data_IF_875291755484
#
_entry.id   IF_875291755484
#
_cell.length_a   1.000
_cell.length_b   1.000
_cell.length_c   1.000
_cell.angle_alpha   90.00
_cell.angle_beta   90.00
_cell.angle_gamma   90.00
#
_symmetry.space_group_name_H-M   'P 1'
#
loop_
_entity.id
_entity.type
_entity.pdbx_description
1 polymer ?
#
# COMPACT_ATOMS: atom_id res chain seq x y z
N UNK A 1 -16.67 -10.33 -10.17
CA UNK A 1 -15.48 -9.63 -8.66
C UNK A 1 -15.79 -10.83 -7.70
N UNK A 2 -14.41 -11.48 -7.51
CA UNK A 2 -14.45 -12.40 -7.00
C UNK A 2 -13.25 -13.70 -7.19
N UNK A 3 -12.55 -12.99 -8.50
CA UNK A 3 -10.87 -13.94 -8.42
C UNK A 3 -10.19 -13.92 -7.46
N UNK A 4 -9.19 -14.70 -7.25
CA UNK A 4 -8.11 -14.62 -6.43
C UNK A 4 -7.16 -14.22 -6.78
N UNK A 5 -6.62 -13.43 -6.53
CA UNK A 5 -5.33 -12.94 -6.74
C UNK A 5 -4.31 -13.05 -5.87
N UNK A 6 -3.05 -13.05 -6.58
CA UNK A 6 -2.01 -13.47 -5.81
C UNK A 6 -0.68 -12.48 -5.75
N UNK A 7 -0.16 -11.86 -4.59
CA UNK A 7 0.49 -10.70 -4.67
C UNK A 7 2.06 -11.08 -4.08
N UNK A 8 3.20 -11.27 -4.95
CA UNK A 8 4.52 -11.39 -4.57
C UNK A 8 5.16 -10.60 -3.66
N UNK A 9 5.76 -11.43 -2.71
CA UNK A 9 6.13 -10.56 -1.47
C UNK A 9 7.69 -10.73 -1.29
N UNK A 10 8.83 -9.69 -1.29
CA UNK A 10 9.78 -10.34 -0.52
C UNK A 10 10.01 -11.57 0.67
N UNK A 11 9.18 -10.77 2.01
CA UNK A 11 9.11 -11.27 3.06
C UNK A 11 8.17 -10.80 3.58
N UNK A 12 7.49 -11.74 4.65
CA UNK A 12 6.06 -11.46 5.36
C UNK A 12 6.92 -10.98 6.55
N UNK A 13 6.13 -9.83 7.10
CA UNK A 13 6.56 -9.02 8.51
C UNK A 13 5.40 -9.71 9.71
N UNK A 14 5.58 -8.40 10.74
CA UNK A 14 4.88 -9.25 11.79
C UNK A 14 3.34 -8.35 11.60
N UNK A 15 2.76 -9.39 12.39
CA UNK A 15 1.54 -8.90 12.53
C UNK A 15 1.18 -7.43 13.69
N UNK A 16 1.11 -6.39 13.22
CA UNK A 16 0.75 -4.93 13.78
C UNK A 16 -0.61 -4.53 14.14
N UNK A 17 -1.04 -4.30 15.67
CA UNK A 17 -2.04 -3.52 15.79
C UNK A 17 -2.32 -2.00 15.90
N UNK A 18 -2.29 -1.31 14.73
CA UNK A 18 -2.47 0.32 14.95
C UNK A 18 -4.01 0.97 15.18
N UNK A 19 -3.68 1.90 16.03
CA UNK A 19 -4.78 2.76 16.43
C UNK A 19 -5.04 3.48 14.57
N UNK A 20 -6.72 3.55 14.40
CA UNK A 20 -6.86 3.89 13.21
C UNK A 20 -6.69 5.69 13.11
N UNK A 21 -6.71 6.38 14.07
CA UNK A 21 -6.18 7.54 14.46
C UNK A 21 -4.63 8.07 14.60
N UNK A 22 -3.86 7.22 13.99
CA UNK A 22 -2.64 6.61 13.71
C UNK A 22 -2.30 6.98 12.23
N UNK A 23 -3.54 6.68 11.47
CA UNK A 23 -3.41 6.69 9.97
C UNK A 23 -3.10 7.96 9.28
N UNK A 24 -1.61 8.36 8.77
CA UNK A 24 -1.69 10.09 7.90
C UNK A 24 -2.31 9.84 6.74
N UNK A 25 -2.35 10.65 6.06
CA UNK A 25 -2.41 11.40 4.67
C UNK A 25 -1.41 11.04 4.10
N UNK A 26 -0.64 10.72 2.96
CA UNK A 26 0.35 10.67 2.38
C UNK A 26 1.37 11.35 2.12
N UNK A 27 2.39 11.96 2.84
CA UNK A 27 3.10 12.60 2.96
C UNK A 27 3.81 13.02 1.55
N UNK A 28 4.00 14.70 1.36
CA UNK A 28 4.21 15.17 0.40
C UNK A 28 6.01 14.46 -0.35
N UNK A 29 6.65 13.81 0.46
CA UNK A 29 8.02 12.72 -0.09
C UNK A 29 7.95 11.86 -0.36
N UNK A 30 6.56 11.39 -0.21
CA UNK A 30 6.36 9.74 -0.41
C UNK A 30 6.93 9.64 -2.20
N UNK A 31 7.17 8.98 -2.63
CA UNK A 31 7.33 8.56 -4.27
C UNK A 31 5.83 8.26 -4.57
N UNK A 32 5.61 9.34 -5.89
CA UNK A 32 4.44 9.32 -6.65
C UNK A 32 3.82 8.41 -7.13
N UNK A 33 4.59 7.07 -7.57
CA UNK A 33 4.04 5.99 -7.91
C UNK A 33 3.46 4.87 -6.44
N UNK A 34 3.94 5.04 -5.06
CA UNK A 34 3.89 4.21 -4.02
C UNK A 34 2.34 5.50 -3.30
N UNK A 35 2.02 6.84 -3.79
CA UNK A 35 1.08 7.68 -3.03
C UNK A 35 -0.10 7.23 -3.71
N UNK A 36 -0.04 6.85 -5.19
CA UNK A 36 -0.76 6.27 -6.28
C UNK A 36 -1.82 4.80 -5.52
N UNK A 37 -1.11 3.92 -4.98
CA UNK A 37 -1.33 2.59 -4.42
C UNK A 37 -1.33 3.03 -3.46
N UNK A 38 -1.12 4.01 -2.22
CA UNK A 38 -1.80 3.99 -1.01
C UNK A 38 -2.72 5.02 -0.59
N UNK A 39 -3.04 3.72 0.38
CA UNK A 39 -4.44 4.48 1.09
C UNK A 39 -4.09 5.24 2.36
N UNK A 40 -2.84 5.10 2.64
CA UNK A 40 -2.37 6.28 4.02
C UNK A 40 -0.98 5.72 4.33
N UNK A 41 -1.04 6.46 5.24
CA UNK A 41 0.63 6.11 6.12
C UNK A 41 0.18 6.10 7.34
N UNK A 42 1.14 4.93 8.19
CA UNK A 42 1.48 4.62 9.25
C UNK A 42 2.60 5.08 9.97
N UNK A 43 2.99 6.43 10.88
CA UNK A 43 4.75 6.33 11.44
C UNK A 43 4.93 5.48 12.06
N UNK A 44 5.89 4.74 12.39
CA UNK A 44 6.12 3.92 13.35
C UNK A 44 7.58 4.50 13.74
N UNK A 45 8.17 3.73 15.01
CA UNK A 45 9.35 4.30 15.51
C UNK A 45 11.07 4.19 14.60
N UNK A 46 10.89 5.13 13.66
CA UNK A 46 11.75 5.33 12.71
C UNK A 46 11.48 5.36 11.98
N UNK A 47 10.71 4.80 10.89
CA UNK A 47 10.22 3.85 10.26
C UNK A 47 8.90 4.69 9.18
N UNK A 48 8.28 3.99 8.19
CA UNK A 48 7.03 4.55 7.07
C UNK A 48 6.13 3.25 6.93
N UNK A 49 5.15 2.71 7.58
CA UNK A 49 4.30 1.68 7.13
C UNK A 49 3.27 2.33 5.89
N UNK A 50 3.31 2.00 5.11
CA UNK A 50 2.67 2.34 3.30
C UNK A 50 1.31 1.38 3.36
N UNK A 51 0.15 1.98 3.88
CA UNK A 51 -1.24 1.25 3.47
C UNK A 51 -1.33 0.99 2.19
N UNK A 52 -0.89 -0.31 1.63
CA UNK A 52 -1.25 -0.81 0.05
C UNK A 52 -2.92 -0.84 -0.40
N UNK A 53 -3.37 0.04 -0.81
CA UNK A 53 -5.37 -0.33 -1.37
C UNK A 53 -4.82 -1.06 -2.66
N UNK A 54 -5.54 -1.88 -2.08
CA UNK A 54 -5.38 -3.69 -2.70
C UNK A 54 -6.68 -3.46 -4.43
N UNK A 55 -7.20 -2.55 -4.07
CA UNK A 55 -8.26 -1.89 -5.40
C UNK A 55 -7.82 -1.18 -6.22
N UNK A 56 -6.57 -0.26 -5.60
CA UNK A 56 -6.03 0.80 -6.80
C UNK A 56 -4.95 -0.38 -7.30
N UNK A 57 -4.22 -1.21 -6.91
CA UNK A 57 -2.98 -2.09 -7.55
C UNK A 57 -3.94 -2.76 -8.53
N UNK A 58 -5.00 -3.35 -8.42
CA UNK A 58 -5.72 -3.91 -9.61
C UNK A 58 -6.19 -3.08 -10.53
N UNK A 59 -6.57 -1.98 -9.91
CA UNK A 59 -7.11 -1.07 -11.44
C UNK A 59 -5.42 -0.65 -12.27
N UNK A 60 -4.17 -0.52 -11.79
CA UNK A 60 -3.26 -0.34 -12.35
C UNK A 60 -2.89 -1.99 -13.17
N UNK A 61 -2.50 -2.61 -12.39
CA UNK A 61 -2.46 -4.14 -13.31
C UNK A 61 -2.85 -4.34 -14.38
N UNK A 62 -3.75 -4.05 -15.26
CA UNK A 62 -3.89 -4.15 -16.70
C UNK A 62 -3.28 -2.99 -17.31
N UNK A 63 -3.30 -1.96 -17.08
CA UNK A 63 -2.42 -0.96 -17.89
C UNK A 63 -1.12 -1.17 -18.07
N UNK A 64 -0.40 -1.79 -16.74
CA UNK A 64 1.22 -2.58 -17.41
C UNK A 64 1.45 -3.90 -17.86
N UNK A 65 0.05 -4.66 -18.25
CA UNK A 65 0.51 -5.79 -19.35
C UNK A 65 0.23 -5.36 -20.61
N UNK A 66 -0.72 -3.98 -21.16
CA UNK A 66 -0.57 -3.31 -22.18
C UNK A 66 0.44 -2.74 -22.57
N UNK A 67 1.48 -2.32 -22.00
CA UNK A 67 2.55 -1.60 -22.06
C UNK A 67 3.70 -2.58 -23.04
#
# INVERSE_FOLDING_TARGET
RGESYGLLIDQIGEVLRLAEDNMEENPVNLDPRMAKLAGGVHRLDGQLMVVLDVDRVLELAPEMMAA
#
